data_IF_647989338025
#
_entry.id   IF_647989338025
#
_cell.length_a   1.000
_cell.length_b   1.000
_cell.length_c   1.000
_cell.angle_alpha   90.00
_cell.angle_beta   90.00
_cell.angle_gamma   90.00
#
_symmetry.space_group_name_H-M   'P 1'
#
loop_
_entity.id
_entity.type
_entity.pdbx_description
1 polymer ?
#
# COMPACT_ATOMS: atom_id res chain seq x y z
N UNK A 1 22.25 -48.71 -2.04
CA UNK A 1 22.82 -47.24 -2.09
C UNK A 1 21.50 -46.00 -2.27
N UNK A 2 21.67 -45.44 -1.31
CA UNK A 2 21.02 -44.15 -1.21
C UNK A 2 20.73 -43.27 -2.05
N UNK A 3 19.23 -43.71 -2.58
CA UNK A 3 19.08 -42.24 -3.09
C UNK A 3 18.59 -41.38 -1.92
N UNK A 4 19.12 -39.82 -1.55
CA UNK A 4 18.98 -38.89 -1.49
C UNK A 4 18.02 -38.61 -2.37
N UNK A 5 16.53 -38.46 -1.84
CA UNK A 5 15.47 -37.11 -2.38
C UNK A 5 16.48 -35.93 -2.38
N UNK A 6 16.43 -35.33 -3.42
CA UNK A 6 16.26 -33.63 -3.35
C UNK A 6 16.13 -33.06 -2.15
N UNK A 7 16.91 -32.12 -1.11
CA UNK A 7 16.32 -31.23 -0.46
C UNK A 7 15.04 -30.42 -1.01
N UNK A 8 14.05 -30.52 -0.02
CA UNK A 8 12.67 -30.22 -0.31
C UNK A 8 12.89 -28.91 -0.47
N UNK A 9 13.19 -28.12 -1.59
CA UNK A 9 13.66 -26.69 -2.18
C UNK A 9 12.09 -25.75 -2.04
N UNK A 10 11.60 -25.27 -1.12
CA UNK A 10 10.44 -24.32 -1.08
C UNK A 10 11.00 -23.10 -1.95
N UNK A 11 10.38 -22.87 -3.37
CA UNK A 11 10.91 -21.51 -3.94
C UNK A 11 9.30 -21.15 -3.51
N UNK A 12 10.00 -19.42 -3.21
CA UNK A 12 9.14 -18.47 -2.92
C UNK A 12 7.99 -18.37 -4.18
N UNK A 13 7.23 -18.66 -3.51
CA UNK A 13 5.47 -18.57 -4.31
C UNK A 13 4.59 -17.56 -4.44
N UNK A 14 5.30 -16.17 -3.59
CA UNK A 14 4.67 -14.85 -4.07
C UNK A 14 2.52 -14.54 -3.58
N UNK A 15 2.68 -13.35 -3.44
CA UNK A 15 1.42 -12.69 -2.75
C UNK A 15 0.34 -13.03 -3.89
N UNK A 16 0.75 -12.44 -5.59
CA UNK A 16 0.18 -12.96 -6.48
C UNK A 16 -0.31 -14.25 -6.74
N UNK A 17 0.48 -15.14 -7.10
CA UNK A 17 -0.08 -16.61 -6.60
C UNK A 17 -0.96 -17.19 -5.78
N UNK A 18 -0.26 -16.84 -4.60
CA UNK A 18 -1.43 -17.56 -3.44
C UNK A 18 -2.83 -16.58 -3.33
N UNK A 19 -2.84 -15.26 -3.60
CA UNK A 19 -4.07 -14.71 -3.35
C UNK A 19 -4.84 -15.43 -4.75
N UNK A 20 -4.50 -15.75 -5.73
CA UNK A 20 -5.24 -16.36 -7.11
C UNK A 20 -5.59 -17.44 -6.28
N UNK A 21 -4.66 -18.21 -5.50
CA UNK A 21 -5.52 -19.22 -5.00
C UNK A 21 -6.63 -19.58 -4.10
N UNK A 22 -6.37 -18.59 -3.44
CA UNK A 22 -7.40 -17.66 -2.32
C UNK A 22 -9.03 -17.53 -2.81
N UNK A 23 -8.78 -16.79 -3.96
CA UNK A 23 -9.70 -16.18 -4.89
C UNK A 23 -10.67 -17.07 -5.37
N UNK A 24 -9.71 -18.36 -6.41
CA UNK A 24 -10.14 -19.68 -6.75
C UNK A 24 -10.47 -20.63 -6.12
N UNK A 25 -10.96 -20.33 -4.33
CA UNK A 25 -11.82 -21.14 -3.68
C UNK A 25 -10.88 -22.36 -3.11
N UNK A 26 -9.60 -22.38 -3.35
CA UNK A 26 -8.37 -23.24 -3.14
C UNK A 26 -8.07 -22.81 -1.55
N UNK A 27 -8.54 -23.85 -0.48
CA UNK A 27 -8.27 -23.69 0.87
C UNK A 27 -6.46 -23.67 1.17
N UNK A 28 -6.09 -22.86 1.62
CA UNK A 28 -4.48 -22.39 2.05
C UNK A 28 -4.38 -23.28 3.26
N UNK A 29 -4.95 -23.51 4.30
CA UNK A 29 -4.65 -24.34 5.43
C UNK A 29 -3.55 -25.08 5.21
N UNK A 30 -3.51 -26.62 4.29
CA UNK A 30 -2.93 -27.43 4.64
C UNK A 30 -1.29 -26.79 3.72
N UNK A 31 -1.28 -25.86 2.90
CA UNK A 31 -0.41 -25.24 2.51
C UNK A 31 0.62 -24.75 3.50
N UNK A 32 -0.26 -23.50 4.13
CA UNK A 32 0.34 -23.06 5.20
C UNK A 32 1.04 -23.85 6.61
N UNK A 33 0.00 -25.12 7.02
CA UNK A 33 1.09 -26.11 7.53
C UNK A 33 2.35 -26.46 6.91
N UNK A 34 2.45 -27.00 5.82
CA UNK A 34 3.64 -27.17 5.16
C UNK A 34 4.57 -26.40 5.34
N UNK A 35 4.09 -24.93 5.44
CA UNK A 35 5.01 -23.91 5.14
C UNK A 35 5.47 -23.33 6.24
N UNK A 36 4.97 -23.79 7.58
CA UNK A 36 5.17 -23.94 8.65
C UNK A 36 6.26 -24.79 9.40
N UNK A 37 6.22 -26.05 8.91
CA UNK A 37 7.23 -26.95 9.36
C UNK A 37 8.02 -27.31 8.17
N UNK A 38 7.95 -26.85 7.23
CA UNK A 38 9.51 -26.26 6.53
C UNK A 38 9.99 -25.25 7.24
N UNK A 39 9.60 -23.75 7.79
CA UNK A 39 10.24 -23.47 8.52
C UNK A 39 11.15 -23.15 9.63
N UNK A 40 10.17 -24.53 10.30
CA UNK A 40 10.76 -25.21 11.84
C UNK A 40 11.58 -25.38 11.65
N UNK A 41 12.15 -26.56 10.51
CA UNK A 41 13.17 -27.52 9.96
C UNK A 41 14.63 -26.87 10.22
N UNK A 42 14.96 -25.72 10.30
CA UNK A 42 16.02 -25.06 10.26
C UNK A 42 16.12 -23.90 9.75
N UNK A 43 17.35 -23.36 10.38
CA UNK A 43 17.65 -21.83 9.28
C UNK A 43 18.29 -21.61 7.81
N UNK A 44 17.61 -21.85 7.17
CA UNK A 44 17.90 -22.39 5.68
C UNK A 44 17.37 -20.78 4.56
N UNK A 45 17.58 -20.67 3.64
CA UNK A 45 17.32 -19.42 2.34
C UNK A 45 15.55 -20.61 2.27
N UNK A 46 15.24 -21.74 2.22
CA UNK A 46 13.75 -22.21 1.88
C UNK A 46 12.82 -21.91 3.07
N UNK A 47 13.83 -21.93 4.39
CA UNK A 47 13.22 -21.17 5.53
C UNK A 47 12.37 -20.02 5.69
N UNK A 48 13.05 -18.88 5.39
CA UNK A 48 12.77 -17.60 4.71
C UNK A 48 11.23 -17.54 3.76
N UNK A 49 11.73 -17.81 2.76
CA UNK A 49 11.06 -18.52 1.75
C UNK A 49 10.08 -18.96 2.03
N UNK A 50 9.71 -19.45 2.48
CA UNK A 50 8.50 -20.44 3.33
C UNK A 50 7.73 -19.55 4.39
N UNK A 51 8.77 -19.03 5.63
CA UNK A 51 7.97 -17.91 6.47
C UNK A 51 7.26 -16.72 5.78
N UNK A 52 7.51 -15.73 4.89
CA UNK A 52 7.39 -14.93 3.47
C UNK A 52 5.86 -15.21 3.01
N UNK A 53 5.73 -16.81 2.26
CA UNK A 53 4.86 -17.02 1.74
C UNK A 53 3.55 -17.55 2.88
N UNK A 54 4.14 -17.57 4.25
CA UNK A 54 3.28 -18.19 5.18
C UNK A 54 2.47 -16.65 5.60
N UNK A 55 3.37 -15.61 5.94
CA UNK A 55 2.89 -14.74 6.46
C UNK A 55 2.08 -13.75 5.65
N UNK A 56 2.39 -14.30 4.26
CA UNK A 56 0.72 -13.81 3.34
C UNK A 56 -0.28 -14.70 3.51
N UNK A 57 -0.17 -16.06 3.76
CA UNK A 57 -1.19 -16.67 3.70
C UNK A 57 -2.04 -16.11 5.16
N UNK A 58 -1.49 -15.95 5.86
CA UNK A 58 -2.19 -15.54 7.29
C UNK A 58 -2.69 -14.20 6.94
N UNK A 59 -1.99 -13.29 5.99
CA UNK A 59 -3.15 -11.78 6.08
C UNK A 59 -3.96 -11.90 5.25
N UNK A 60 -4.41 -12.80 3.94
CA UNK A 60 -5.32 -13.35 3.54
C UNK A 60 -6.27 -13.68 4.30
N UNK A 61 -5.83 -14.60 5.46
CA UNK A 61 -6.66 -15.32 6.12
C UNK A 61 -7.12 -14.22 7.74
N UNK A 62 -6.59 -12.76 7.82
CA UNK A 62 -6.89 -11.49 8.58
C UNK A 62 -6.88 -11.95 10.14
N UNK A 63 -5.02 -12.28 9.72
CA UNK A 63 -4.67 -12.89 11.23
C UNK A 63 -3.75 -11.36 11.12
N UNK A 64 -3.35 -10.36 10.79
CA UNK A 64 -2.92 -9.47 10.41
C UNK A 64 -1.41 -9.00 11.61
N UNK A 65 -1.62 -9.03 13.02
CA UNK A 65 -0.80 -9.24 13.65
C UNK A 65 0.17 -10.61 13.77
N UNK A 66 -0.15 -11.82 13.96
CA UNK A 66 0.47 -12.72 13.78
C UNK A 66 1.42 -12.92 11.97
N UNK A 67 0.56 -12.28 11.40
CA UNK A 67 1.41 -12.48 9.99
C UNK A 67 2.19 -11.06 9.89
N UNK A 68 2.35 -10.17 10.33
CA UNK A 68 3.46 -9.24 10.52
C UNK A 68 4.74 -9.70 11.20
N UNK A 69 4.56 -10.38 12.28
CA UNK A 69 5.55 -11.08 13.36
C UNK A 69 5.89 -12.12 12.63
N UNK A 70 5.49 -13.37 11.88
CA UNK A 70 5.98 -13.97 10.37
C UNK A 70 6.70 -13.45 9.85
N UNK A 71 6.45 -12.15 8.97
CA UNK A 71 7.15 -11.23 8.16
C UNK A 71 8.42 -10.91 8.75
N UNK A 72 8.36 -10.46 9.82
CA UNK A 72 9.51 -9.57 10.31
C UNK A 72 9.98 -11.00 10.44
N UNK A 73 10.07 -11.88 11.18
CA UNK A 73 10.82 -13.85 11.01
C UNK A 73 11.87 -13.75 9.98
N UNK A 74 10.96 -13.65 8.76
CA UNK A 74 11.46 -13.80 7.56
C UNK A 74 12.50 -12.83 7.38
N UNK A 75 12.24 -11.80 7.17
CA UNK A 75 13.37 -10.58 6.73
C UNK A 75 14.34 -10.49 7.75
N UNK A 76 14.69 -11.46 8.78
CA UNK A 76 15.70 -11.58 9.90
C UNK A 76 16.33 -12.29 9.30
N UNK A 77 15.81 -13.07 8.59
CA UNK A 77 16.63 -14.44 8.03
C UNK A 77 17.04 -13.80 6.43
N UNK A 78 16.21 -13.52 5.45
CA UNK A 78 16.94 -12.84 4.32
C UNK A 78 15.36 -11.91 3.80
N UNK A 79 16.38 -10.93 3.41
CA UNK A 79 15.68 -9.48 2.59
C UNK A 79 15.54 -9.48 1.48
N UNK A 80 16.31 -10.20 0.24
CA UNK A 80 16.04 -10.23 -0.89
C UNK A 80 15.08 -11.46 -1.87
N UNK A 81 13.73 -11.57 -2.64
CA UNK A 81 12.93 -12.99 -2.64
C UNK A 81 13.29 -12.60 -4.13
N UNK A 82 12.77 -13.81 -4.79
CA UNK A 82 13.15 -14.13 -6.10
C UNK A 82 11.65 -14.49 -6.63
N UNK A 83 10.85 -14.27 -7.92
CA UNK A 83 10.21 -14.45 -8.69
C UNK A 83 10.71 -14.61 -10.12
N UNK A 84 10.92 -15.50 -10.82
CA UNK A 84 11.32 -15.52 -12.07
C UNK A 84 9.88 -14.98 -12.76
N UNK A 85 10.64 -14.81 -14.11
CA UNK A 85 9.77 -14.11 -14.96
C UNK A 85 8.50 -15.24 -15.98
N UNK A 86 7.06 -15.14 -15.77
CA UNK A 86 6.39 -15.84 -16.24
C UNK A 86 6.50 -17.00 -16.86
N UNK A 87 7.11 -16.18 -17.93
CA UNK A 87 7.02 -16.87 -19.50
C UNK A 87 8.25 -17.63 -19.50
N UNK A 88 9.36 -17.46 -18.28
CA UNK A 88 10.54 -18.36 -18.70
C UNK A 88 11.30 -17.73 -19.00
N UNK A 89 11.33 -16.69 -19.75
CA UNK A 89 12.79 -15.98 -20.12
C UNK A 89 12.74 -14.93 -20.03
N UNK A 90 13.93 -13.97 -19.07
CA UNK A 90 13.86 -12.73 -18.64
C UNK A 90 14.25 -11.72 -19.31
N UNK A 91 13.13 -11.35 -20.25
CA UNK A 91 13.27 -10.03 -21.23
C UNK A 91 13.75 -8.91 -20.28
N UNK A 92 12.94 -8.64 -19.27
CA UNK A 92 13.52 -7.41 -18.15
C UNK A 92 13.85 -8.47 -16.67
N UNK A 93 14.99 -7.56 -15.96
CA UNK A 93 14.95 -7.58 -14.56
C UNK A 93 14.61 -6.62 -13.83
N UNK A 94 13.68 -6.91 -13.22
CA UNK A 94 13.19 -5.90 -11.91
C UNK A 94 13.44 -5.85 -10.69
N UNK A 95 13.94 -4.74 -10.20
CA UNK A 95 14.62 -5.02 -9.32
C UNK A 95 13.47 -3.86 -8.28
N UNK A 96 12.72 -4.75 -7.45
CA UNK A 96 11.83 -3.20 -6.70
C UNK A 96 12.49 -3.39 -5.06
N UNK A 97 12.01 -1.91 -4.72
CA UNK A 97 11.99 -1.38 -3.31
C UNK A 97 11.04 -1.90 -2.47
N UNK A 98 10.72 -2.84 -1.46
CA UNK A 98 9.27 -2.69 -0.76
C UNK A 98 9.96 -2.65 0.47
N UNK A 99 9.11 -1.77 1.82
CA UNK A 99 8.90 -2.22 2.75
C UNK A 99 8.37 -3.08 4.13
N UNK A 100 8.27 -3.80 4.70
CA UNK A 100 7.98 -4.86 5.48
C UNK A 100 6.43 -3.67 6.00
N UNK A 101 5.56 -4.79 5.96
CA UNK A 101 4.14 -4.17 6.13
C UNK A 101 2.69 -4.98 5.75
N UNK A 102 1.45 -4.61 5.55
CA UNK A 102 0.47 -5.49 5.23
C UNK A 102 0.64 -5.14 3.53
N UNK A 103 -0.40 -6.37 2.85
CA UNK A 103 0.00 -6.24 1.46
C UNK A 103 -0.68 -4.81 0.51
N UNK A 104 -1.26 -4.22 1.30
CA UNK A 104 -1.50 -2.79 0.94
C UNK A 104 -0.07 -1.32 1.19
N UNK A 105 0.66 -1.72 1.55
CA UNK A 105 2.06 -0.98 2.03
C UNK A 105 2.76 -0.98 1.03
N UNK A 106 3.12 -1.66 -0.44
CA UNK A 106 3.45 -1.80 -1.54
C UNK A 106 2.56 -1.78 -2.54
N UNK A 107 3.05 -0.93 -3.71
CA UNK A 107 2.86 -1.63 -4.87
C UNK A 107 2.57 -3.02 -5.27
N UNK A 108 1.81 -4.12 -5.43
CA UNK A 108 1.54 -5.43 -5.59
C UNK A 108 2.09 -5.38 -7.41
N UNK A 109 3.51 -5.79 -7.36
CA UNK A 109 3.97 -5.45 -8.66
C UNK A 109 4.22 -6.43 -9.18
N UNK A 110 3.97 -8.10 -8.33
CA UNK A 110 4.15 -9.19 -9.08
C UNK A 110 2.72 -9.80 -9.28
N UNK A 111 1.42 -8.64 -9.43
CA UNK A 111 -0.05 -8.54 -9.93
C UNK A 111 0.18 -8.37 -11.33
N UNK A 112 0.37 -7.39 -11.07
CA UNK A 112 1.04 -6.41 -13.05
C UNK A 112 1.65 -7.07 -13.69
N UNK A 113 2.59 -8.16 -13.55
CA UNK A 113 3.18 -8.94 -14.04
C UNK A 113 2.75 -10.20 -14.30
N UNK A 114 1.54 -10.57 -14.07
CA UNK A 114 1.50 -11.82 -14.50
C UNK A 114 1.45 -12.03 -16.63
N UNK A 115 1.89 -13.04 -16.83
CA UNK A 115 1.83 -13.06 -18.06
C UNK A 115 2.95 -12.69 -18.62
N UNK A 116 3.90 -11.94 -18.07
CA UNK A 116 4.98 -11.19 -18.54
C UNK A 116 6.32 -12.00 -18.36
N UNK A 117 7.13 -11.46 -19.38
CA UNK A 117 8.87 -11.55 -19.38
C UNK A 117 9.50 -10.61 -18.62
N UNK A 118 9.22 -10.78 -17.25
CA UNK A 118 9.73 -9.66 -16.61
C UNK A 118 10.40 -10.69 -14.81
N UNK A 119 11.22 -10.73 -14.74
CA UNK A 119 11.61 -11.37 -14.14
C UNK A 119 11.70 -10.08 -12.25
N UNK A 120 10.91 -10.46 -11.42
CA UNK A 120 11.24 -9.28 -10.55
C UNK A 120 12.05 -10.30 -9.51
N UNK A 121 12.91 -9.65 -8.62
CA UNK A 121 13.73 -9.60 -7.30
C UNK A 121 13.17 -8.32 -6.70
N UNK A 122 13.10 -8.60 -5.18
CA UNK A 122 11.95 -7.96 -3.97
C UNK A 122 13.16 -7.97 -3.07
N UNK A 123 13.82 -6.75 -2.85
CA UNK A 123 14.15 -6.37 -1.78
C UNK A 123 13.34 -5.20 -0.75
N UNK A 124 12.87 -6.29 0.63
CA UNK A 124 12.93 -5.64 1.79
C UNK A 124 13.73 -4.80 2.25
N UNK A 125 13.51 -3.22 2.48
CA UNK A 125 14.28 -2.27 2.96
C UNK A 125 13.56 -1.59 4.11
N UNK A 126 13.72 -1.23 5.40
CA UNK A 126 13.66 -0.52 6.28
C UNK A 126 14.81 0.34 7.41
N UNK A 127 14.69 1.10 8.29
CA UNK A 127 15.33 1.46 8.89
C UNK A 127 15.95 0.71 9.96
N UNK A 128 15.82 -0.31 9.75
CA UNK A 128 16.17 -1.38 10.91
C UNK A 128 16.94 -2.96 10.22
N UNK A 129 16.74 -2.62 9.00
CA UNK A 129 17.37 -3.31 7.48
C UNK A 129 18.54 -2.85 6.97
N UNK A 130 19.34 -3.36 7.39
CA UNK A 130 20.28 -2.51 6.40
C UNK A 130 20.38 -2.83 5.15
N UNK A 131 21.10 -1.92 4.25
CA UNK A 131 20.47 -1.92 2.72
C UNK A 131 22.11 -2.90 2.39
N UNK A 132 22.05 -4.54 1.95
CA UNK A 132 22.63 -5.61 1.25
C UNK A 132 23.48 -4.29 0.71
N UNK A 133 25.12 -5.00 0.87
CA UNK A 133 26.38 -4.01 0.25
C UNK A 133 26.83 -4.82 -1.05
N UNK A 134 26.01 -5.83 -1.49
CA UNK A 134 25.44 -6.36 -2.80
C UNK A 134 24.17 -5.94 -3.11
N UNK A 135 24.20 -6.34 -4.25
CA UNK A 135 22.57 -6.20 -5.02
C UNK A 135 22.30 -7.15 -6.01
N UNK A 136 21.64 -7.77 -6.56
CA UNK A 136 21.53 -8.40 -7.55
C UNK A 136 21.57 -7.54 -8.92
N UNK A 137 22.01 -7.88 -10.21
CA UNK A 137 22.13 -7.17 -11.20
C UNK A 137 20.54 -6.90 -11.93
N UNK A 138 19.96 -6.11 -12.00
CA UNK A 138 18.60 -5.60 -12.44
C UNK A 138 19.18 -4.37 -13.87
N UNK A 139 18.22 -3.93 -14.94
CA UNK A 139 17.82 -3.52 -15.66
C UNK A 139 16.99 -1.91 -14.84
N UNK A 140 16.12 -2.33 -14.22
CA UNK A 140 15.17 -1.32 -13.75
C UNK A 140 14.69 -1.47 -12.46
N UNK A 141 15.08 -0.42 -11.79
CA UNK A 141 14.71 -0.01 -10.04
C UNK A 141 13.41 0.40 -10.44
N UNK A 142 12.32 -0.34 -9.22
CA UNK A 142 11.31 0.22 -8.52
C UNK A 142 11.29 0.29 -7.52
N UNK A 143 10.72 1.74 -7.12
CA UNK A 143 10.11 2.04 -5.70
C UNK A 143 8.91 1.97 -5.39
N UNK A 144 9.12 0.74 -5.09
CA UNK A 144 6.95 -0.03 -4.49
C UNK A 144 6.80 0.38 -3.50
N UNK A 145 7.12 1.17 -2.53
CA UNK A 145 6.72 1.58 -0.93
C UNK A 145 5.87 2.83 -0.97
N UNK A 146 4.33 2.56 -0.88
CA UNK A 146 3.36 3.87 -0.95
C UNK A 146 3.63 5.14 0.17
N UNK A 147 3.09 5.97 -0.08
CA UNK A 147 3.57 7.00 1.11
C UNK A 147 2.17 7.05 1.97
N UNK A 148 3.17 7.08 3.27
CA UNK A 148 2.14 6.97 4.87
C UNK A 148 3.18 7.95 5.71
N UNK A 149 2.49 8.06 6.88
CA UNK A 149 3.74 8.36 8.14
C UNK A 149 4.64 7.69 8.53
N UNK A 150 4.46 6.67 8.38
CA UNK A 150 5.26 5.74 8.38
C UNK A 150 6.53 5.70 7.61
N UNK A 151 5.85 5.82 6.30
CA UNK A 151 6.60 5.08 5.44
C UNK A 151 8.11 6.15 4.83
N UNK A 152 7.41 7.78 5.14
CA UNK A 152 8.00 9.02 4.85
C UNK A 152 9.28 9.14 5.07
N UNK A 153 9.95 9.05 6.33
CA UNK A 153 11.48 8.89 6.69
C UNK A 153 12.12 8.02 5.90
N UNK A 154 11.75 6.67 5.47
CA UNK A 154 12.58 5.43 4.40
C UNK A 154 12.50 6.20 3.06
N UNK A 155 11.06 6.84 2.59
CA UNK A 155 11.14 7.40 1.81
C UNK A 155 12.31 8.35 0.77
N UNK A 156 12.77 9.32 2.19
CA UNK A 156 13.38 10.59 2.19
C UNK A 156 14.73 9.93 1.99
N UNK A 157 15.41 8.84 2.71
CA UNK A 157 16.53 8.35 2.89
C UNK A 157 17.54 7.95 1.68
N UNK A 158 15.64 7.15 0.70
CA UNK A 158 16.12 6.45 -0.38
C UNK A 158 16.17 7.65 -1.49
N UNK A 159 15.57 8.51 -1.15
CA UNK A 159 15.51 9.37 -2.18
C UNK A 159 17.03 10.33 -1.89
N UNK A 160 17.61 10.33 -1.52
CA UNK A 160 19.31 10.50 -0.95
C UNK A 160 20.08 9.73 -1.69
N UNK A 161 19.98 8.18 -1.13
CA UNK A 161 20.83 6.72 -1.69
C UNK A 161 20.19 6.57 -3.29
N UNK A 162 19.14 7.01 -3.62
CA UNK A 162 18.86 6.78 -5.52
C UNK A 162 18.87 7.86 -6.36
N UNK A 163 20.04 9.28 -5.83
CA UNK A 163 19.78 10.05 -6.47
C UNK A 163 20.68 9.83 -7.63
N UNK A 164 21.80 8.77 -7.35
CA UNK A 164 22.61 8.31 -8.18
C UNK A 164 23.09 6.84 -9.02
N UNK A 165 21.56 6.00 -8.48
CA UNK A 165 21.47 5.22 -8.89
C UNK A 165 22.03 4.43 -10.42
N UNK A 166 22.81 3.64 -10.57
CA UNK A 166 23.23 3.35 -12.30
C UNK A 166 22.16 2.39 -12.83
N UNK A 167 21.05 2.99 -12.67
CA UNK A 167 19.82 2.07 -13.69
C UNK A 167 18.96 3.14 -13.48
N UNK A 168 18.05 2.75 -14.24
CA UNK A 168 16.54 3.56 -14.43
C UNK A 168 15.86 3.26 -12.70
N UNK A 169 15.42 4.45 -12.60
CA UNK A 169 14.41 4.10 -11.28
C UNK A 169 12.98 5.06 -11.62
N UNK A 170 12.08 3.95 -11.69
CA UNK A 170 10.87 3.89 -11.57
C UNK A 170 10.01 4.48 -10.49
N UNK A 171 8.86 5.57 -10.17
CA UNK A 171 8.36 5.99 -9.02
C UNK A 171 9.85 6.65 -8.03
N UNK A 172 10.34 7.52 -8.40
CA UNK A 172 11.37 8.32 -7.24
C UNK A 172 10.54 8.24 -6.30
N UNK A 173 11.80 8.19 -5.12
CA UNK A 173 11.28 8.03 -3.76
C UNK A 173 10.84 9.53 -3.11
N UNK A 174 11.43 10.68 -3.62
CA UNK A 174 11.37 11.87 -3.10
C UNK A 174 9.80 12.29 -3.90
N UNK A 175 9.41 11.73 -4.88
CA UNK A 175 7.73 12.18 -5.41
C UNK A 175 7.26 11.41 -4.87
N UNK A 176 6.93 10.62 -4.42
CA UNK A 176 6.23 9.48 -3.39
C UNK A 176 5.43 10.02 -2.48
N UNK A 177 6.62 10.87 -1.87
CA UNK A 177 6.66 12.11 -0.88
C UNK A 177 5.40 12.79 -0.49
N UNK A 178 5.29 13.51 -1.76
CA UNK A 178 4.15 14.07 -2.30
C UNK A 178 2.60 13.83 -2.53
N UNK A 179 2.64 12.49 -2.07
CA UNK A 179 1.41 11.72 -2.45
C UNK A 179 0.17 11.76 -1.23
N UNK A 180 0.48 12.18 -0.16
CA UNK A 180 -0.45 12.46 0.86
C UNK A 180 -1.42 13.78 0.39
N UNK A 181 -2.11 13.48 1.01
CA UNK A 181 -3.62 14.09 0.17
C UNK A 181 -4.16 15.63 0.85
N UNK A 182 -2.90 15.98 1.72
CA UNK A 182 -2.39 18.02 2.00
C UNK A 182 -1.97 18.34 0.93
N UNK A 183 -0.60 17.24 0.36
CA UNK A 183 0.03 17.60 -0.69
C UNK A 183 -0.39 17.20 -1.82
N UNK A 184 -1.27 16.73 -2.02
CA UNK A 184 -1.74 16.24 -3.36
C UNK A 184 -2.11 18.03 -3.79
N UNK A 185 -3.49 18.26 -2.45
CA UNK A 185 -4.37 19.20 -2.50
C UNK A 185 -3.19 20.88 -2.93
N UNK A 186 -1.86 20.80 -2.43
CA UNK A 186 -1.05 22.01 -2.24
C UNK A 186 -0.49 22.05 -4.04
N UNK A 187 -0.15 20.82 -4.69
CA UNK A 187 0.30 20.62 -6.20
C UNK A 187 -1.14 20.85 -6.93
N UNK A 188 -2.22 20.54 -6.75
CA UNK A 188 -3.42 20.00 -7.65
C UNK A 188 -4.74 21.06 -8.15
N UNK A 189 -4.74 21.97 -6.77
CA UNK A 189 -5.68 22.84 -6.80
C UNK A 189 -5.87 24.25 -7.62
N UNK A 190 -4.38 24.11 -8.33
CA UNK A 190 -4.70 25.36 -9.00
C UNK A 190 -4.29 25.08 -10.77
N UNK A 191 -4.31 24.02 -10.60
CA UNK A 191 -4.54 23.23 -12.17
C UNK A 191 -5.69 23.55 -13.19
N UNK A 192 -5.45 24.41 -14.02
CA UNK A 192 -6.95 24.09 -15.14
C UNK A 192 -8.01 22.79 -15.29
N UNK A 193 -9.01 23.00 -14.96
CA UNK A 193 -10.23 22.05 -15.34
C UNK A 193 -10.19 20.59 -13.90
N UNK A 194 -9.02 21.22 -12.78
CA UNK A 194 -8.96 20.11 -12.01
C UNK A 194 -10.21 21.00 -10.26
N UNK A 195 -11.01 20.64 -9.74
CA UNK A 195 -11.18 20.64 -8.42
C UNK A 195 -11.33 19.80 -7.40
N UNK A 196 -10.03 20.48 -6.84
CA UNK A 196 -9.20 19.81 -5.80
C UNK A 196 -9.71 20.44 -4.22
N UNK A 197 -10.27 19.97 -3.60
CA UNK A 197 -11.05 20.97 -2.12
C UNK A 197 -9.62 20.98 -1.07
N UNK A 198 -9.53 21.79 -0.72
CA UNK A 198 -8.87 21.89 0.54
C UNK A 198 -8.50 20.58 1.27
N UNK A 199 -7.35 20.08 1.66
CA UNK A 199 -7.46 18.81 2.81
C UNK A 199 -6.42 19.12 3.89
N UNK A 200 -6.16 19.15 5.07
CA UNK A 200 -5.48 19.67 6.03
C UNK A 200 -5.99 18.43 7.31
N UNK A 201 -4.83 18.10 7.83
CA UNK A 201 -4.48 17.16 9.22
C UNK A 201 -4.95 17.95 10.52
N UNK A 202 -6.16 17.79 10.62
CA UNK A 202 -6.37 18.17 12.30
C UNK A 202 -5.99 17.23 13.31
N UNK A 203 -6.16 17.66 14.81
CA UNK A 203 -6.31 16.93 15.84
C UNK A 203 -7.20 17.01 16.58
N UNK A 204 -8.00 15.30 17.05
CA UNK A 204 -8.94 15.64 17.66
C UNK A 204 -9.50 17.06 18.63
N UNK A 205 -8.50 17.42 19.64
CA UNK A 205 -9.00 18.52 19.87
C UNK A 205 -9.72 19.68 19.06
N UNK A 206 -8.85 19.69 17.79
CA UNK A 206 -9.57 20.45 16.96
C UNK A 206 -10.05 20.34 15.92
N UNK A 207 -10.85 19.21 15.97
CA UNK A 207 -12.33 18.62 15.73
C UNK A 207 -13.55 19.09 16.34
N UNK A 208 -12.74 18.90 18.18
CA UNK A 208 -13.96 19.34 19.37
C UNK A 208 -14.08 20.65 19.04
N UNK A 209 -13.38 21.73 19.11
CA UNK A 209 -13.28 22.65 18.96
C UNK A 209 -14.37 23.56 17.37
N UNK A 210 -14.31 22.37 16.54
CA UNK A 210 -15.11 22.44 15.52
C UNK A 210 -16.32 22.34 15.90
N UNK A 211 -17.26 20.65 16.35
CA UNK A 211 -17.99 20.22 16.76
C UNK A 211 -19.17 21.51 18.18
N UNK A 212 -17.91 21.87 18.76
CA UNK A 212 -18.67 22.88 20.17
C UNK A 212 -18.72 24.28 19.32
N UNK A 213 -18.59 24.89 18.45
CA UNK A 213 -18.62 25.29 17.33
C UNK A 213 -17.54 27.01 18.37
N UNK A 214 -16.62 26.90 19.23
CA UNK A 214 -16.06 27.19 19.40
C UNK A 214 -14.43 28.08 18.53
N UNK A 215 -14.82 27.39 17.89
CA UNK A 215 -13.64 27.68 16.62
C UNK A 215 -14.18 27.53 15.37
N UNK A 216 -14.50 28.41 14.14
CA UNK A 216 -14.62 27.87 12.48
C UNK A 216 -14.42 27.11 11.96
N UNK A 217 -14.77 26.10 11.45
CA UNK A 217 -14.25 25.52 10.74
C UNK A 217 -13.20 25.92 9.77
N UNK A 218 -13.25 27.41 8.73
CA UNK A 218 -12.83 27.96 8.01
C UNK A 218 -11.46 28.66 8.86
N UNK A 219 -11.50 28.76 10.38
CA UNK A 219 -9.79 29.18 10.49
C UNK A 219 -8.93 28.05 10.22
N UNK A 220 -9.59 26.67 10.34
CA UNK A 220 -8.35 25.54 9.73
C UNK A 220 -8.53 24.96 8.54
N UNK A 221 -9.46 25.01 7.63
CA UNK A 221 -9.56 24.48 6.38
C UNK A 221 -10.52 25.91 5.69
N UNK A 222 -9.73 26.43 4.75
CA UNK A 222 -9.45 27.71 4.29
C UNK A 222 -11.09 27.66 3.17
N UNK A 223 -11.20 26.31 2.50
CA UNK A 223 -12.72 26.53 1.70
C UNK A 223 -13.50 25.63 2.41
N UNK A 224 -13.55 25.47 3.96
CA UNK A 224 -15.05 24.90 4.95
C UNK A 224 -16.11 25.33 4.81
N UNK A 225 -16.98 24.04 3.92
CA UNK A 225 -18.20 23.92 3.94
C UNK A 225 -18.72 22.93 4.07
N UNK A 226 -19.70 22.57 4.55
CA UNK A 226 -20.62 21.65 5.46
C UNK A 226 -21.24 21.11 4.47
N UNK A 227 -21.26 19.79 3.87
CA UNK A 227 -20.74 18.60 4.77
C UNK A 227 -19.01 18.30 4.85
N UNK A 228 -18.69 18.13 5.82
CA UNK A 228 -17.27 17.66 5.44
C UNK A 228 -16.91 16.17 5.45
N UNK A 229 -15.79 15.88 4.70
CA UNK A 229 -15.53 14.39 5.18
C UNK A 229 -14.03 14.47 5.92
N UNK A 230 -14.32 13.58 6.82
CA UNK A 230 -13.51 13.23 8.37
C UNK A 230 -12.88 11.70 7.85
N UNK A 231 -11.59 12.04 7.93
CA UNK A 231 -11.20 10.36 8.02
C UNK A 231 -9.74 10.29 8.77
N UNK A 232 -9.42 9.16 9.69
CA UNK A 232 -8.03 9.53 10.44
C UNK A 232 -7.19 8.96 9.46
N UNK A 233 -6.22 9.72 9.91
CA UNK A 233 -4.68 9.38 9.54
C UNK A 233 -4.20 8.05 9.55
N UNK A 234 -3.50 7.49 8.44
CA UNK A 234 -3.56 5.89 8.60
C UNK A 234 -4.29 4.90 8.28
N UNK A 235 -5.51 5.44 7.84
CA UNK A 235 -6.01 4.53 7.49
C UNK A 235 -6.73 4.26 5.68
N UNK A 236 -6.72 3.09 5.65
CA UNK A 236 -7.10 2.76 4.45
C UNK A 236 -8.72 2.15 3.93
N UNK A 237 -8.96 1.68 2.43
CA UNK A 237 -9.99 1.04 1.79
C UNK A 237 -11.38 1.55 2.90
N UNK A 238 -11.41 3.11 3.40
CA UNK A 238 -12.67 3.51 3.25
C UNK A 238 -12.72 3.72 4.84
N UNK A 239 -11.77 3.06 5.83
CA UNK A 239 -12.29 2.82 7.40
C UNK A 239 -12.25 3.97 7.96
N UNK A 240 -13.01 4.24 8.84
CA UNK A 240 -13.24 5.67 9.19
C UNK A 240 -13.49 6.56 8.67
N UNK A 241 -14.03 6.80 7.27
CA UNK A 241 -14.12 7.50 6.52
C UNK A 241 -15.39 8.32 6.95
N UNK A 242 -15.97 9.20 6.94
CA UNK A 242 -17.11 9.55 6.88
C UNK A 242 -17.70 11.30 6.69
N UNK A 243 -19.08 11.33 6.08
CA UNK A 243 -19.49 12.86 5.82
C UNK A 243 -20.63 12.83 6.87
N UNK A 244 -19.64 13.91 7.26
CA UNK A 244 -20.22 15.20 8.51
C UNK A 244 -20.83 16.10 7.52
N UNK A 245 -22.49 16.41 8.60
CA UNK A 245 -23.31 17.01 7.56
C UNK A 245 -22.93 18.07 8.44
N UNK A 246 -23.26 18.41 9.65
CA UNK A 246 -22.99 19.32 10.35
C UNK A 246 -22.08 19.52 11.49
N UNK A 247 -21.19 20.32 11.94
CA UNK A 247 -20.79 20.37 13.10
C UNK A 247 -21.06 19.65 14.68
N UNK A 248 -22.70 19.55 15.00
CA UNK A 248 -22.26 18.75 16.02
C UNK A 248 -22.72 17.39 15.84
N UNK A 249 -22.86 17.00 14.09
CA UNK A 249 -22.43 15.20 14.08
C UNK A 249 -21.14 14.70 13.84
N UNK A 250 -19.96 15.92 14.15
CA UNK A 250 -18.73 15.28 14.62
C UNK A 250 -18.69 14.64 16.46
N UNK A 251 -19.58 14.96 16.90
CA UNK A 251 -19.24 14.32 18.87
C UNK A 251 -19.70 12.86 18.27
N UNK A 252 -20.45 12.24 17.27
CA UNK A 252 -20.66 10.80 17.37
C UNK A 252 -19.77 9.82 16.28
N UNK A 253 -19.29 10.86 15.70
CA UNK A 253 -18.13 10.42 15.14
C UNK A 253 -17.02 10.31 15.79
N UNK A 254 -16.77 11.09 16.50
CA UNK A 254 -15.44 11.29 17.36
C UNK A 254 -15.24 10.10 18.62
N UNK A 255 -16.98 10.05 19.06
CA UNK A 255 -16.78 8.88 20.15
C UNK A 255 -16.61 7.83 19.77
N UNK A 256 -16.81 7.41 18.38
CA UNK A 256 -17.18 5.64 18.40
C UNK A 256 -15.23 5.25 17.82
N UNK A 257 -14.48 6.76 17.22
CA UNK A 257 -12.89 5.98 16.90
C UNK A 257 -11.91 6.38 18.19
N UNK A 258 -11.29 6.17 18.21
CA UNK A 258 -9.66 6.68 19.06
C UNK A 258 -8.63 7.34 18.51
N UNK A 259 -8.97 7.35 17.12
CA UNK A 259 -7.75 8.23 16.58
C UNK A 259 -7.23 9.27 17.24
N UNK A 260 -6.14 10.16 16.73
CA UNK A 260 -5.85 11.35 17.51
C UNK A 260 -5.72 12.57 16.46
N UNK A 261 -5.88 11.96 14.60
CA UNK A 261 -5.03 12.68 13.88
C UNK A 261 -6.12 12.62 13.27
N UNK A 262 -6.51 13.92 12.14
CA UNK A 262 -7.63 13.45 10.98
C UNK A 262 -7.33 13.56 10.18
N UNK A 263 -7.50 13.83 8.48
CA UNK A 263 -7.30 14.84 7.18
C UNK A 263 -8.60 15.17 7.63
N UNK A 264 -9.54 16.22 7.15
CA UNK A 264 -10.43 16.56 6.92
C UNK A 264 -10.51 17.74 5.27
N UNK A 265 -11.55 17.67 4.44
CA UNK A 265 -11.82 18.17 3.26
C UNK A 265 -13.47 18.33 3.06
N UNK A 266 -13.68 19.70 2.68
CA UNK A 266 -15.49 19.48 2.54
C UNK A 266 -15.70 18.64 1.17
N UNK A 267 -16.97 18.01 1.35
CA UNK A 267 -17.76 17.18 0.36
C UNK A 267 -17.67 17.75 -0.77
N UNK A 268 -17.50 17.55 -1.74
CA UNK A 268 -17.85 17.72 -3.39
C UNK A 268 -19.10 16.57 -3.57
N UNK A 269 -20.22 17.14 -4.00
CA UNK A 269 -21.56 16.40 -4.48
C UNK A 269 -20.78 16.23 -5.66
N UNK A 270 -20.75 15.11 -6.19
CA UNK A 270 -20.22 14.51 -7.88
C UNK A 270 -20.98 13.53 -8.62
N UNK A 271 -22.29 13.61 -7.95
CA UNK A 271 -23.57 13.23 -8.58
C UNK A 271 -23.93 13.09 -9.54
N UNK A 272 -24.14 12.51 -10.68
CA UNK A 272 -24.27 12.65 -11.70
C UNK A 272 -26.19 13.30 -11.74
N UNK A 273 -26.85 13.79 -12.74
CA UNK A 273 -28.21 13.84 -12.67
C UNK A 273 -29.21 12.93 -12.52
N UNK A 274 -28.70 11.33 -12.69
CA UNK A 274 -29.87 10.38 -12.76
C UNK A 274 -29.56 9.75 -11.20
N UNK A 275 -29.01 10.59 -10.36
CA UNK A 275 -28.13 10.53 -8.72
C UNK A 275 -27.38 9.28 -8.05
N UNK A 276 -26.91 9.49 -9.31
CA UNK A 276 -25.65 7.92 -9.38
C UNK A 276 -24.36 8.74 -9.15
N UNK A 277 -23.58 8.41 -8.26
CA UNK A 277 -22.21 8.52 -8.62
C UNK A 277 -21.02 7.82 -9.06
N UNK A 278 -20.03 7.93 -9.62
CA UNK A 278 -19.30 7.60 -10.81
C UNK A 278 -18.04 7.64 -10.29
N UNK A 279 -16.95 6.90 -10.06
CA UNK A 279 -15.70 7.13 -9.53
C UNK A 279 -14.53 6.03 -10.77
N UNK A 280 -13.88 6.98 -11.11
CA UNK A 280 -12.77 6.28 -12.42
C UNK A 280 -11.19 6.44 -11.32
N UNK A 281 -11.17 5.56 -12.30
CA UNK A 281 -9.11 4.86 -11.54
C UNK A 281 -8.78 5.32 -13.13
N UNK A 282 -7.81 6.04 -13.59
CA UNK A 282 -6.80 6.11 -14.38
C UNK A 282 -5.34 5.99 -13.73
N UNK A 283 -5.10 5.16 -14.85
CA UNK A 283 -3.16 4.85 -14.09
C UNK A 283 -2.47 5.64 -15.68
N UNK A 284 -1.68 7.04 -15.14
CA UNK A 284 -0.64 7.49 -15.48
C UNK A 284 0.50 6.54 -16.12
N UNK A 285 1.23 6.07 -17.38
CA UNK A 285 2.27 5.80 -17.74
C UNK A 285 2.77 6.70 -18.68
N UNK A 286 4.16 7.17 -18.31
CA UNK A 286 4.97 8.34 -19.05
C UNK A 286 3.69 9.78 -18.99
N UNK A 287 3.15 10.06 -18.45
CA UNK A 287 2.31 11.08 -18.56
C UNK A 287 0.94 10.62 -19.48
N UNK A 288 1.33 9.68 -20.22
CA UNK A 288 -0.87 8.62 -20.61
C UNK A 288 -1.15 8.49 -20.06
N UNK A 289 -2.81 9.11 -20.28
CA UNK A 289 -3.76 8.33 -19.16
C UNK A 289 -4.39 7.07 -20.08
N UNK A 290 -4.25 5.78 -18.82
CA UNK A 290 -5.44 4.78 -19.14
C UNK A 290 -6.01 4.67 -18.32
N UNK A 291 -7.25 4.35 -18.87
CA UNK A 291 -8.61 3.84 -18.10
C UNK A 291 -8.12 2.47 -17.25
N UNK A 292 -8.62 2.04 -15.83
CA UNK A 292 -8.24 1.03 -15.23
C UNK A 292 -9.46 0.47 -14.99
N UNK A 293 -10.53 1.42 -14.02
CA UNK A 293 -11.70 0.81 -13.74
C UNK A 293 -12.55 1.80 -13.25
N UNK A 294 -13.89 1.64 -13.31
CA UNK A 294 -15.22 2.65 -13.29
C UNK A 294 -16.11 2.11 -12.01
N UNK A 295 -16.42 2.42 -11.02
CA UNK A 295 -17.17 2.38 -10.23
C UNK A 295 -18.89 3.06 -10.55
N UNK A 296 -20.06 2.80 -10.26
CA UNK A 296 -20.59 3.46 -9.69
C UNK A 296 -21.79 3.14 -8.91
N UNK A 297 -22.30 3.89 -7.74
CA UNK A 297 -23.25 3.58 -6.90
C UNK A 297 -24.15 4.93 -6.60
N UNK A 298 -24.99 4.35 -6.12
CA UNK A 298 -25.81 5.06 -4.80
C UNK A 298 -25.63 5.57 -4.22
N UNK A 299 -24.32 5.62 -3.38
CA UNK A 299 -23.77 6.28 -2.26
C UNK A 299 -22.52 6.59 -2.92
N UNK A 300 -22.34 7.81 -1.98
CA UNK A 300 -20.66 8.53 -2.39
C UNK A 300 -19.64 7.98 -2.48
N UNK A 301 -19.34 6.91 -1.39
CA UNK A 301 -18.28 6.11 -0.83
C UNK A 301 -18.32 5.04 -1.66
N UNK A 302 -17.40 4.92 -3.04
CA UNK A 302 -17.20 4.06 -3.87
C UNK A 302 -16.00 3.07 -3.45
N UNK A 303 -16.05 1.93 -2.63
CA UNK A 303 -15.94 1.21 -2.31
C UNK A 303 -15.81 -0.41 -3.11
N UNK A 304 -14.84 -1.55 -3.40
CA UNK A 304 -14.63 -2.81 -3.61
C UNK A 304 -14.41 -3.98 -2.99
#
# INVERSE_FOLDING_TARGET
MNQQDPPNIHAFIGPAALMKMACSGINLTPLGERLLALAGSGRSVSSADALLDLSTILQLSNSREIALSVQNEALKLKQLYHLPAPRGIAGIRLLALMTPGDLMTNTPLDFLLEDSDIALDILYVSPHLPFPDTLSDHDVLFVAIGESDETRPLLERLGVSLAHWPRPVLNQADRITWLSRDHAYTRLSGLPGVVMPATVRLTRHELENIENKSVPAQNYLSDAAFPLIVRPVGSHAGHGLEKIDRPADLFDYLKNLPDKVFYISRFIDYSHPDGLFRKYRVVLIEGRPYAAHMGISTHWMIHY
#
